data_IF_744074165360
#
_entry.id   IF_744074165360
#
_cell.length_a   1.000
_cell.length_b   1.000
_cell.length_c   1.000
_cell.angle_alpha   90.00
_cell.angle_beta   90.00
_cell.angle_gamma   90.00
#
_symmetry.space_group_name_H-M   'P 1'
#
loop_
_entity.id
_entity.type
_entity.pdbx_description
1 polymer ?
#
# COMPACT_ATOMS: atom_id res chain seq x y z
N UNK A 1 30.53 2.92 17.80
CA UNK A 1 29.19 1.95 17.23
C UNK A 1 28.31 2.85 16.22
N UNK A 2 28.31 1.69 15.44
CA UNK A 2 27.76 1.88 13.91
C UNK A 2 26.06 2.26 13.71
N UNK A 3 25.63 3.67 13.69
CA UNK A 3 24.60 3.89 13.94
C UNK A 3 23.70 3.86 12.13
N UNK A 4 22.89 2.43 12.78
CA UNK A 4 22.14 2.11 11.12
C UNK A 4 21.02 3.20 11.15
N UNK A 5 21.00 4.24 10.19
CA UNK A 5 20.27 5.26 10.04
C UNK A 5 18.76 4.22 9.04
N UNK A 6 18.14 4.46 9.70
CA UNK A 6 16.56 4.04 9.66
C UNK A 6 15.96 5.02 9.19
N UNK A 7 16.11 5.37 7.40
CA UNK A 7 15.51 6.40 6.81
C UNK A 7 14.18 6.16 6.68
N UNK A 8 13.45 6.95 8.04
CA UNK A 8 12.00 7.03 8.07
C UNK A 8 11.79 8.60 6.62
N UNK A 9 11.45 7.92 5.94
CA UNK A 9 11.14 8.80 4.61
C UNK A 9 9.59 9.28 4.89
N UNK A 10 9.48 10.19 5.59
CA UNK A 10 8.30 10.47 5.74
C UNK A 10 7.55 11.62 4.51
N UNK A 11 7.04 10.51 3.68
CA UNK A 11 6.24 11.15 2.61
C UNK A 11 5.00 11.58 2.71
N UNK A 12 5.04 12.94 2.51
CA UNK A 12 3.75 13.60 2.77
C UNK A 12 3.00 13.32 0.93
N UNK A 13 2.48 12.52 0.97
CA UNK A 13 1.78 11.81 -0.23
C UNK A 13 0.81 12.54 0.03
N UNK A 14 0.23 13.08 -1.09
CA UNK A 14 -1.51 13.08 -1.42
C UNK A 14 -2.43 11.85 -0.73
N UNK A 15 -2.87 12.11 0.50
CA UNK A 15 -4.30 11.93 1.43
C UNK A 15 -5.29 11.57 -0.09
N UNK A 16 -4.76 10.19 -0.56
CA UNK A 16 -6.26 9.55 -0.88
C UNK A 16 -7.21 9.39 0.49
N UNK A 17 -8.58 10.25 0.23
CA UNK A 17 -9.56 10.08 1.29
C UNK A 17 -10.26 8.94 0.87
N UNK A 18 -9.35 8.14 0.51
CA UNK A 18 -10.10 6.60 0.98
C UNK A 18 -9.92 5.60 1.34
N UNK A 19 -8.41 5.51 1.21
CA UNK A 19 -7.37 4.62 1.95
C UNK A 19 -8.18 4.52 3.35
N UNK A 20 -8.66 3.16 3.88
CA UNK A 20 -9.47 2.99 5.39
C UNK A 20 -8.05 3.09 6.27
N UNK A 21 -8.62 3.42 7.45
CA UNK A 21 -7.64 3.66 8.57
C UNK A 21 -7.08 2.60 8.99
N UNK A 22 -7.72 1.50 9.29
CA UNK A 22 -7.07 -0.14 9.22
C UNK A 22 -6.04 -0.48 8.36
N UNK A 23 -6.38 -0.25 6.92
CA UNK A 23 -4.84 -0.57 6.10
C UNK A 23 -4.11 0.02 6.14
N UNK A 24 -4.26 1.17 6.48
CA UNK A 24 -2.79 2.09 6.49
C UNK A 24 -2.18 1.52 7.91
N UNK A 25 -3.05 1.38 8.73
CA UNK A 25 -2.65 0.79 10.35
C UNK A 25 -1.82 -0.37 10.43
N UNK A 26 -2.20 -1.59 9.39
CA UNK A 26 -1.69 -2.52 9.06
C UNK A 26 -0.39 -2.56 8.21
N UNK A 27 -0.57 -1.93 7.46
CA UNK A 27 0.43 -1.61 6.74
C UNK A 27 2.15 -1.90 7.29
N UNK A 28 3.05 -2.05 6.81
CA UNK A 28 3.95 -1.47 7.26
C UNK A 28 4.61 0.16 6.15
N UNK A 29 4.17 -0.03 5.07
CA UNK A 29 4.73 0.74 4.07
C UNK A 29 3.28 1.06 3.18
N UNK A 30 2.84 2.34 3.08
CA UNK A 30 1.88 2.66 1.72
C UNK A 30 2.70 3.14 0.76
N UNK A 31 2.47 3.00 -0.22
CA UNK A 31 3.55 3.29 -1.81
C UNK A 31 2.76 4.51 -2.76
N UNK A 32 2.20 5.64 -3.08
CA UNK A 32 1.45 6.19 -3.70
C UNK A 32 2.21 5.34 -5.39
N UNK A 33 1.55 4.71 -6.16
CA UNK A 33 1.68 4.53 -7.32
C UNK A 33 0.85 5.80 -8.32
N UNK A 34 1.67 5.70 -9.99
CA UNK A 34 1.51 6.45 -10.54
C UNK A 34 -0.02 6.32 -11.57
N UNK A 35 -0.43 5.40 -11.09
CA UNK A 35 -2.03 5.30 -12.02
C UNK A 35 -2.76 5.49 -10.82
N UNK A 36 -2.88 6.60 -9.64
CA UNK A 36 -3.81 6.67 -8.40
C UNK A 36 -4.02 5.87 -7.64
N UNK A 37 -3.52 4.51 -7.76
CA UNK A 37 -3.69 3.50 -6.96
C UNK A 37 -2.36 3.17 -5.58
N UNK A 38 -2.81 3.01 -4.73
CA UNK A 38 -1.64 2.63 -3.59
C UNK A 38 -1.47 1.42 -3.22
N UNK A 39 -0.07 1.30 -3.39
CA UNK A 39 0.65 -0.25 -3.13
C UNK A 39 0.79 -0.84 -1.62
N UNK A 40 -0.10 -1.52 -1.06
CA UNK A 40 0.44 -1.62 0.87
C UNK A 40 1.36 -2.56 1.21
N UNK A 41 2.66 -2.47 1.43
CA UNK A 41 3.50 -3.73 2.08
C UNK A 41 3.18 -4.07 3.67
N UNK A 42 2.78 -4.85 3.54
CA UNK A 42 2.31 -5.72 5.29
C UNK A 42 3.58 -5.78 6.05
N UNK A 43 3.66 -5.91 7.65
CA UNK A 43 5.01 -6.61 8.25
C UNK A 43 5.31 -7.66 7.88
N UNK A 44 4.72 -8.54 7.37
CA UNK A 44 4.87 -9.92 6.91
C UNK A 44 5.74 -9.85 5.55
N UNK A 45 5.82 -8.60 4.63
CA UNK A 45 6.62 -8.36 3.49
C UNK A 45 5.61 -8.64 2.38
N UNK A 46 4.59 -9.14 2.50
CA UNK A 46 3.25 -9.60 1.45
C UNK A 46 2.82 -7.80 1.10
N UNK A 47 2.43 -7.84 0.03
CA UNK A 47 1.90 -6.85 -1.04
C UNK A 47 0.03 -6.90 -1.40
N UNK A 48 -0.84 -5.29 -1.38
CA UNK A 48 -1.59 -5.65 -1.71
C UNK A 48 -1.72 -4.21 -2.83
N UNK A 49 -2.81 -4.23 -3.56
CA UNK A 49 -2.93 -3.15 -4.21
C UNK A 49 -4.21 -2.58 -4.35
N UNK A 50 -4.18 -1.27 -3.91
CA UNK A 50 -5.70 -0.62 -4.00
C UNK A 50 -5.85 0.04 -5.22
N UNK A 51 -6.41 0.54 -5.99
CA UNK A 51 -6.95 1.08 -7.37
C UNK A 51 -6.90 2.62 -7.00
N UNK A 52 -7.18 3.63 -7.87
CA UNK A 52 -7.41 4.72 -8.00
C UNK A 52 -8.81 5.59 -7.29
N UNK A 53 -10.03 4.19 -7.12
CA UNK A 53 -11.11 4.57 -6.47
C UNK A 53 -11.29 3.43 -5.20
N UNK A 54 -10.29 3.66 -4.20
CA UNK A 54 -10.31 2.83 -2.93
C UNK A 54 -10.78 1.47 -2.84
N UNK A 55 -10.57 0.42 -4.04
CA UNK A 55 -10.96 -0.76 -4.06
C UNK A 55 -9.91 -1.34 -4.21
N UNK A 56 -9.82 -2.73 -3.30
CA UNK A 56 -8.75 -3.43 -2.94
C UNK A 56 -8.77 -4.47 -5.06
N UNK A 57 -7.82 -3.95 -5.71
CA UNK A 57 -7.30 -4.58 -6.84
C UNK A 57 -6.26 -5.86 -6.87
N UNK A 58 -6.42 -6.98 -7.92
CA UNK A 58 -5.66 -8.17 -7.88
C UNK A 58 -4.25 -7.45 -8.46
N UNK A 59 -3.46 -7.76 -7.75
CA UNK A 59 -2.05 -7.98 -8.11
C UNK A 59 -1.31 -8.85 -8.20
N UNK A 60 -0.94 -8.84 -9.75
CA UNK A 60 -0.23 -10.03 -10.23
C UNK A 60 1.60 -10.04 -9.85
N UNK A 61 1.82 -11.33 -9.39
CA UNK A 61 3.03 -11.46 -8.61
C UNK A 61 3.77 -11.37 -10.02
N UNK A 62 4.91 -10.39 -9.92
CA UNK A 62 5.96 -10.45 -11.66
C UNK A 62 5.55 -9.14 -12.53
N UNK A 63 4.14 -8.31 -11.93
CA UNK A 63 3.98 -7.35 -12.56
C UNK A 63 4.62 -5.82 -11.81
N UNK A 64 4.88 -5.25 -12.88
CA UNK A 64 6.04 -3.92 -12.77
C UNK A 64 5.02 -3.02 -12.08
N UNK A 65 5.28 -1.97 -10.87
CA UNK A 65 4.58 -1.10 -10.86
C UNK A 65 5.39 0.03 -10.42
N UNK A 66 4.33 1.41 -11.06
CA UNK A 66 4.97 2.11 -10.97
C UNK A 66 4.89 3.14 -10.16
N UNK A 67 5.69 3.89 -8.96
CA UNK A 67 5.70 4.86 -8.23
C UNK A 67 5.70 5.95 -8.86
N UNK A 68 4.58 7.26 -7.76
CA UNK A 68 4.95 8.48 -8.03
C UNK A 68 5.82 9.20 -8.34
N UNK A 69 7.10 8.79 -7.43
CA UNK A 69 8.52 9.16 -7.67
C UNK A 69 9.43 8.60 -8.67
N UNK A 70 8.73 8.17 -9.63
CA UNK A 70 9.24 7.53 -10.84
C UNK A 70 9.93 5.85 -10.63
N UNK A 71 9.64 5.51 -9.05
CA UNK A 71 10.66 4.04 -8.86
C UNK A 71 9.75 3.43 -9.33
N UNK A 72 10.34 1.93 -9.94
CA UNK A 72 10.12 0.36 -10.62
C UNK A 72 9.55 -0.25 -9.18
N UNK A 73 8.74 -1.14 -8.95
CA UNK A 73 8.59 -2.02 -8.01
C UNK A 73 7.74 -3.19 -8.44
N UNK A 74 8.45 -4.42 -8.21
CA UNK A 74 8.01 -5.49 -8.85
C UNK A 74 7.52 -6.22 -7.61
N UNK A 75 5.89 -6.46 -8.08
CA UNK A 75 4.96 -7.44 -7.49
C UNK A 75 5.41 -8.95 -7.54
N UNK A 76 5.99 -9.05 -5.59
CA UNK A 76 6.18 -10.34 -5.42
C UNK A 76 5.53 -11.50 -5.01
N UNK A 77 3.93 -10.78 -4.32
CA UNK A 77 2.80 -11.58 -3.60
C UNK A 77 0.98 -10.85 -3.94
N UNK A 78 0.03 -11.55 -3.25
CA UNK A 78 -1.11 -11.06 -3.50
C UNK A 78 -1.68 -11.00 -2.89
N UNK A 79 -2.13 -10.18 -1.51
CA UNK A 79 -2.85 -10.09 -0.40
C UNK A 79 -4.21 -8.97 -0.68
N UNK A 80 -4.82 -9.36 -2.25
CA UNK A 80 -6.40 -8.12 -2.28
C UNK A 80 -7.39 -8.87 -1.23
N UNK A 81 -7.39 -10.04 -1.40
CA UNK A 81 -8.43 -10.93 0.07
C UNK A 81 -8.34 -9.97 1.10
N UNK A 82 -7.30 -9.96 1.95
CA UNK A 82 -6.61 -9.08 2.93
C UNK A 82 -7.13 -8.05 3.00
N UNK A 83 -6.62 -6.55 1.63
CA UNK A 83 -6.82 -5.91 1.61
C UNK A 83 -8.31 -5.29 1.67
N UNK A 84 -8.96 -6.10 1.18
CA UNK A 84 -10.80 -6.14 0.64
C UNK A 84 -11.22 -6.56 2.16
N UNK A 85 -10.94 -6.97 2.52
CA UNK A 85 -11.33 -6.66 4.12
C UNK A 85 -10.54 -5.57 5.06
N UNK A 86 -9.33 -5.68 5.19
CA UNK A 86 -9.44 -3.93 6.10
C UNK A 86 -9.95 -3.07 5.10
N UNK A 87 -9.95 -2.71 3.81
CA UNK A 87 -11.05 -1.93 3.49
C UNK A 87 -11.91 -1.67 4.17
N UNK A 88 -13.02 -2.86 3.81
CA UNK A 88 -14.33 -3.11 4.40
C UNK A 88 -14.29 -2.56 5.90
N UNK A 89 -13.82 -2.91 6.74
CA UNK A 89 -13.54 -2.79 8.06
C UNK A 89 -13.59 -2.19 8.82
N UNK A 90 -12.36 -0.79 8.05
CA UNK A 90 -12.52 0.50 8.50
C UNK A 90 -14.05 1.93 7.91
N UNK A 91 -14.71 0.74 7.59
CA UNK A 91 -16.38 1.52 7.63
C UNK A 91 -17.09 0.53 8.25
N UNK A 92 -16.71 -0.18 8.72
CA UNK A 92 -17.44 -1.08 9.91
C UNK A 92 -17.94 -0.88 11.16
N UNK A 93 -17.43 0.13 11.61
CA UNK A 93 -17.44 1.04 12.88
C UNK A 93 -17.92 2.14 13.04
N UNK A 94 -19.34 1.68 13.15
CA UNK A 94 -20.35 3.15 13.30
C UNK A 94 -21.47 2.25 14.21
#
# INVERSE_FOLDING_TARGET
MKLNIAILALSLGASSAFASDAARQTAAQTIPLKDGGILYMFKDGKMAKEDRYGRAQYLRSGDTLQTVDGKQITASSNEVARLNYLLKKGHGDK
#
